data_IF_696661318792
#
_entry.id   IF_696661318792
#
_cell.length_a   1.000
_cell.length_b   1.000
_cell.length_c   1.000
_cell.angle_alpha   90.00
_cell.angle_beta   90.00
_cell.angle_gamma   90.00
#
_symmetry.space_group_name_H-M   'P 1'
#
loop_
_entity.id
_entity.type
_entity.pdbx_description
1 polymer ?
#
# COMPACT_ATOMS: atom_id res chain seq x y z
N UNK A 1 83.05 54.03 10.54
CA UNK A 1 82.48 53.11 10.10
C UNK A 1 81.14 53.54 11.15
N UNK A 2 79.93 53.71 10.69
CA UNK A 2 78.66 54.67 10.81
C UNK A 2 77.29 53.76 11.50
N UNK A 3 77.34 53.90 12.58
CA UNK A 3 75.59 54.67 12.99
C UNK A 3 74.10 54.21 12.14
N UNK A 4 73.57 53.24 12.72
CA UNK A 4 71.95 53.43 13.07
C UNK A 4 70.87 53.28 11.94
N UNK A 5 69.79 52.51 12.17
CA UNK A 5 68.45 52.63 12.40
C UNK A 5 67.75 52.52 11.43
N UNK A 6 66.53 51.88 11.20
CA UNK A 6 65.31 52.45 10.62
C UNK A 6 64.79 52.33 9.97
N UNK A 7 63.59 51.25 9.02
CA UNK A 7 62.70 51.87 8.75
C UNK A 7 61.68 51.47 6.86
N UNK A 8 60.84 51.45 6.47
CA UNK A 8 60.03 51.67 5.77
C UNK A 8 60.68 51.00 4.64
N UNK A 9 59.72 49.75 4.01
CA UNK A 9 58.59 50.03 3.13
C UNK A 9 58.37 49.79 1.47
N UNK A 10 57.68 49.33 0.77
CA UNK A 10 56.60 48.83 0.09
C UNK A 10 56.97 49.24 -1.52
N UNK A 11 55.80 48.32 -2.01
CA UNK A 11 55.47 48.28 -3.29
C UNK A 11 56.69 47.68 -4.35
N UNK A 12 55.81 47.21 -5.67
CA UNK A 12 54.35 46.65 -5.97
C UNK A 12 54.58 45.32 -7.20
N UNK A 13 53.23 45.39 -7.57
CA UNK A 13 52.76 43.92 -8.30
C UNK A 13 51.80 43.23 -7.81
N UNK A 14 51.01 43.29 -8.10
CA UNK A 14 49.64 42.93 -8.64
C UNK A 14 49.18 41.21 -8.87
N UNK A 15 48.40 40.76 -8.73
CA UNK A 15 47.08 41.10 -8.79
C UNK A 15 45.55 40.61 -7.95
N UNK A 16 45.08 40.59 -7.29
CA UNK A 16 43.62 39.92 -7.35
C UNK A 16 43.32 38.58 -7.06
N UNK A 17 43.05 38.10 -5.95
CA UNK A 17 41.93 37.30 -5.17
C UNK A 17 41.22 37.76 -4.06
N UNK A 18 40.13 37.94 -4.24
CA UNK A 18 38.72 38.00 -3.27
C UNK A 18 38.79 37.21 -2.42
N UNK A 19 39.00 36.53 -1.60
CA UNK A 19 38.60 35.40 -0.41
C UNK A 19 37.51 35.62 -0.43
N UNK A 20 36.24 35.50 -0.61
CA UNK A 20 34.72 35.18 -0.12
C UNK A 20 35.18 34.24 1.34
N UNK A 21 35.04 34.98 2.18
CA UNK A 21 34.62 34.22 3.82
C UNK A 21 33.58 33.58 3.29
N UNK A 22 33.15 32.28 3.50
CA UNK A 22 32.03 31.53 3.21
C UNK A 22 32.20 31.77 4.79
N UNK A 23 31.18 32.14 5.75
CA UNK A 23 30.34 31.78 6.91
C UNK A 23 29.47 31.07 6.93
N UNK A 24 30.59 29.69 7.57
CA UNK A 24 29.71 28.76 8.49
C UNK A 24 29.16 29.17 9.09
N UNK A 25 27.50 29.45 8.79
CA UNK A 25 26.34 29.63 9.51
C UNK A 25 26.38 28.15 10.43
N UNK A 26 26.50 28.09 11.73
CA UNK A 26 26.22 26.97 12.63
C UNK A 26 24.41 26.67 12.06
N UNK A 27 24.33 25.50 11.50
CA UNK A 27 23.08 25.23 11.34
C UNK A 27 22.42 24.64 12.40
N UNK A 28 21.44 25.38 13.18
CA UNK A 28 20.36 25.16 14.35
C UNK A 28 19.49 24.11 13.79
N UNK A 29 19.03 22.99 14.10
CA UNK A 29 17.73 22.34 13.44
C UNK A 29 16.92 23.20 13.45
N UNK A 30 15.45 22.81 13.00
CA UNK A 30 14.59 23.51 13.43
C UNK A 30 13.48 24.00 14.50
N UNK A 31 13.30 24.57 14.90
CA UNK A 31 12.83 24.86 16.52
C UNK A 31 11.78 26.38 16.56
N UNK A 32 10.89 26.15 17.30
CA UNK A 32 10.11 27.10 18.28
C UNK A 32 9.48 27.35 20.10
N UNK A 33 10.95 27.95 20.43
CA UNK A 33 11.10 27.38 21.62
C UNK A 33 9.88 28.36 22.33
N UNK A 34 9.24 29.62 21.38
CA UNK A 34 7.61 30.55 22.42
C UNK A 34 6.50 29.26 21.94
N UNK A 35 6.71 28.93 20.78
CA UNK A 35 5.44 27.85 20.93
C UNK A 35 5.73 26.55 21.46
N UNK A 36 6.56 26.37 21.64
CA UNK A 36 6.69 25.13 22.39
C UNK A 36 6.20 25.52 24.17
N UNK A 37 6.83 26.69 24.58
CA UNK A 37 6.81 27.24 25.99
C UNK A 37 5.23 27.37 26.08
N UNK A 38 4.10 27.72 24.77
CA UNK A 38 3.16 28.36 25.07
C UNK A 38 1.93 27.33 24.86
N UNK A 39 2.51 26.14 24.25
CA UNK A 39 1.51 24.97 24.16
C UNK A 39 1.75 24.43 25.63
N UNK A 40 2.85 23.96 26.57
CA UNK A 40 2.75 23.98 27.81
C UNK A 40 2.51 24.41 28.39
N UNK A 41 2.05 25.85 28.21
CA UNK A 41 1.62 27.03 29.59
C UNK A 41 -0.04 26.66 28.95
N UNK A 42 -0.43 26.57 27.73
CA UNK A 42 -1.94 26.29 27.62
C UNK A 42 -2.52 25.42 28.58
N UNK A 43 -1.69 23.99 28.20
CA UNK A 43 -2.35 22.98 28.38
C UNK A 43 -2.05 23.19 30.31
N UNK A 44 -1.05 23.78 30.71
CA UNK A 44 -1.36 24.39 32.57
C UNK A 44 -2.77 25.01 32.31
N UNK A 45 -3.20 25.63 31.78
CA UNK A 45 -4.02 27.04 32.18
C UNK A 45 -5.66 25.55 32.11
N UNK A 46 -5.50 24.52 31.23
CA UNK A 46 -6.89 24.79 30.62
C UNK A 46 -7.17 22.88 30.55
N UNK A 47 -7.57 22.43 30.52
CA UNK A 47 -7.93 20.98 30.74
C UNK A 47 -7.95 20.72 28.86
N UNK A 48 -9.28 21.28 28.19
CA UNK A 48 -9.44 21.78 26.55
C UNK A 48 -8.37 21.91 26.00
N UNK A 49 -7.44 22.32 26.29
CA UNK A 49 -6.32 22.81 25.65
C UNK A 49 -5.01 21.75 25.58
N UNK A 50 -5.05 20.82 26.89
CA UNK A 50 -4.45 19.18 26.62
C UNK A 50 -5.03 18.65 25.39
N UNK A 51 -6.53 18.38 25.86
CA UNK A 51 -6.92 17.83 24.67
C UNK A 51 -6.69 17.97 22.96
N UNK A 52 -6.53 19.34 22.79
CA UNK A 52 -6.30 20.34 21.36
C UNK A 52 -4.89 19.61 21.20
N UNK A 53 -3.86 20.18 21.94
CA UNK A 53 -2.53 19.72 22.00
C UNK A 53 -2.09 18.38 21.49
N UNK A 54 -3.06 17.51 22.57
CA UNK A 54 -2.13 16.13 22.28
C UNK A 54 -2.95 15.11 20.98
N UNK A 55 -4.06 15.65 20.58
CA UNK A 55 -4.19 15.95 19.06
C UNK A 55 -2.95 15.77 18.25
N UNK A 56 -2.32 16.99 18.36
CA UNK A 56 -1.17 17.40 17.24
C UNK A 56 0.11 16.74 17.12
N UNK A 57 0.69 16.97 18.72
CA UNK A 57 1.94 16.95 18.65
C UNK A 57 2.07 15.52 19.53
N UNK A 58 3.31 14.78 19.87
CA UNK A 58 4.23 14.04 20.60
C UNK A 58 5.01 14.09 21.76
N UNK A 59 5.10 13.90 22.87
CA UNK A 59 6.23 14.19 23.29
C UNK A 59 7.84 14.82 22.54
N UNK A 60 8.40 13.64 21.80
CA UNK A 60 9.55 13.90 21.08
C UNK A 60 9.35 14.80 19.98
N UNK A 61 7.93 15.71 20.13
CA UNK A 61 8.09 16.55 19.28
C UNK A 61 8.47 17.87 19.63
N UNK A 62 8.69 17.65 20.64
CA UNK A 62 9.51 18.59 21.18
C UNK A 62 11.27 19.20 20.96
N UNK A 63 11.54 19.97 21.04
CA UNK A 63 12.90 20.11 20.65
C UNK A 63 14.06 20.25 21.86
N UNK A 64 13.48 21.02 23.00
CA UNK A 64 14.15 20.81 24.41
C UNK A 64 13.72 19.63 24.77
N UNK A 65 14.65 18.61 25.88
CA UNK A 65 14.26 17.35 26.86
C UNK A 65 13.51 17.78 27.74
N UNK A 66 13.62 19.31 28.61
CA UNK A 66 13.02 19.26 29.75
C UNK A 66 11.07 19.70 29.02
N UNK A 67 10.91 20.24 27.92
CA UNK A 67 9.63 20.19 27.82
C UNK A 67 8.88 19.10 27.35
N UNK A 68 9.84 18.26 27.10
CA UNK A 68 9.19 16.53 26.89
C UNK A 68 8.74 16.08 27.97
N UNK A 69 9.55 16.48 29.20
CA UNK A 69 9.49 15.80 30.27
C UNK A 69 7.89 16.48 30.96
N UNK A 70 8.03 17.55 30.54
CA UNK A 70 6.86 18.22 31.04
C UNK A 70 5.65 17.87 30.43
N UNK A 71 5.57 17.61 29.31
CA UNK A 71 4.63 17.43 28.45
C UNK A 71 4.09 15.55 28.66
N UNK A 72 4.98 14.67 29.39
CA UNK A 72 4.69 13.51 29.87
C UNK A 72 3.85 13.61 30.70
N UNK A 73 4.47 14.57 31.73
CA UNK A 73 4.02 14.61 32.81
C UNK A 73 2.67 15.33 32.96
N UNK A 74 2.40 16.02 32.13
CA UNK A 74 0.81 16.44 32.03
C UNK A 74 0.02 15.40 30.73
N UNK A 75 0.69 14.73 30.25
CA UNK A 75 -0.25 13.86 29.78
C UNK A 75 -0.56 12.65 30.56
N UNK A 76 0.77 12.29 31.37
CA UNK A 76 0.15 10.84 32.92
C UNK A 76 -0.92 11.89 33.31
N UNK A 77 -1.04 12.61 34.07
CA UNK A 77 -2.11 13.47 34.47
C UNK A 77 -3.53 13.43 33.92
N UNK A 78 -3.48 14.14 32.59
CA UNK A 78 -4.66 14.02 32.07
C UNK A 78 -5.39 12.53 31.84
N UNK A 79 -4.14 11.48 31.66
CA UNK A 79 -4.85 10.06 31.08
C UNK A 79 -5.42 9.57 32.47
N UNK A 80 -5.03 10.30 33.55
CA UNK A 80 -5.40 9.72 35.18
C UNK A 80 -6.78 10.44 35.63
N UNK A 81 -7.49 11.57 34.75
CA UNK A 81 -8.36 12.50 34.83
C UNK A 81 -7.94 13.51 35.78
N UNK A 82 -6.96 13.82 36.01
CA UNK A 82 -6.31 14.00 37.44
C UNK A 82 -5.92 16.11 36.83
N UNK A 83 -5.90 17.26 37.93
CA UNK A 83 -5.90 18.64 37.32
C UNK A 83 -4.34 18.73 36.34
N UNK A 84 -4.19 18.92 35.90
CA UNK A 84 -2.62 19.34 34.80
C UNK A 84 -2.76 20.61 34.99
N UNK A 85 -3.09 21.61 36.43
CA UNK A 85 -2.37 22.67 36.47
C UNK A 85 -0.67 22.98 36.89
N UNK A 86 -0.57 23.94 37.48
CA UNK A 86 1.38 24.17 37.85
C UNK A 86 1.39 23.49 38.85
N UNK A 87 0.59 23.20 40.01
CA UNK A 87 0.91 22.31 40.97
C UNK A 87 0.61 21.16 41.08
N UNK A 88 -0.42 20.35 40.17
CA UNK A 88 -0.21 19.31 39.81
C UNK A 88 0.94 18.53 39.20
N UNK A 89 1.35 18.98 38.11
CA UNK A 89 3.03 18.91 37.04
C UNK A 89 3.72 19.14 38.09
N UNK A 90 3.83 20.16 39.54
CA UNK A 90 4.93 20.09 39.98
C UNK A 90 5.00 18.56 40.80
N UNK A 91 3.84 18.47 41.53
CA UNK A 91 3.86 17.41 42.27
C UNK A 91 4.10 15.85 41.22
N UNK A 92 3.57 15.95 40.28
CA UNK A 92 4.20 14.74 39.54
C UNK A 92 5.62 14.27 39.36
N UNK A 93 6.04 15.79 38.67
CA UNK A 93 7.58 15.52 37.91
C UNK A 93 8.28 15.81 39.20
N UNK A 94 7.94 15.76 40.78
CA UNK A 94 8.17 15.39 42.00
C UNK A 94 8.55 14.03 42.76
N UNK A 95 7.51 13.33 42.33
CA UNK A 95 7.40 11.99 42.28
C UNK A 95 8.09 11.17 41.46
N UNK A 96 8.27 11.27 40.24
CA UNK A 96 9.30 11.32 39.83
C UNK A 96 10.10 11.58 39.25
N UNK A 97 10.93 12.23 40.24
CA UNK A 97 12.63 12.42 40.84
C UNK A 97 12.76 13.55 39.20
N UNK A 98 12.07 13.88 38.35
CA UNK A 98 12.10 14.45 37.46
C UNK A 98 12.23 16.18 36.97
N UNK A 99 11.53 16.94 38.44
CA UNK A 99 11.35 18.38 38.47
C UNK A 99 12.70 19.44 38.46
N UNK A 100 13.99 18.65 38.86
CA UNK A 100 14.92 19.71 38.71
C UNK A 100 15.62 19.54 37.13
N UNK A 101 15.40 18.37 36.59
CA UNK A 101 15.36 18.18 34.96
C UNK A 101 14.15 18.88 34.04
N UNK A 102 13.15 19.11 34.09
CA UNK A 102 12.15 20.10 33.85
C UNK A 102 12.34 21.57 33.95
N UNK A 103 13.04 21.88 34.88
CA UNK A 103 13.89 23.35 35.00
C UNK A 103 13.10 24.09 36.47
N UNK A 104 12.08 23.44 37.11
CA UNK A 104 11.66 23.31 38.81
C UNK A 104 10.57 23.88 38.73
N UNK A 105 9.86 24.40 39.77
CA UNK A 105 8.89 25.17 39.74
C UNK A 105 8.47 26.45 39.35
N UNK A 106 9.40 27.17 39.57
CA UNK A 106 9.52 28.35 38.68
C UNK A 106 9.56 28.13 37.49
N UNK A 107 10.40 27.59 36.96
CA UNK A 107 10.16 27.41 35.51
C UNK A 107 8.33 27.01 34.73
N UNK A 108 7.71 26.09 35.43
CA UNK A 108 6.10 26.00 35.13
C UNK A 108 5.63 27.18 35.48
N UNK A 109 5.82 27.77 36.20
CA UNK A 109 5.11 28.94 36.74
C UNK A 109 5.02 29.72 35.26
N UNK A 110 6.43 30.27 34.53
CA UNK A 110 6.99 31.08 33.72
C UNK A 110 6.73 30.71 31.91
N UNK A 111 6.17 29.40 32.41
CA UNK A 111 5.33 28.72 31.05
C UNK A 111 3.94 29.35 31.23
N UNK A 112 3.18 29.00 31.74
CA UNK A 112 1.99 29.73 32.15
C UNK A 112 1.89 31.35 31.94
N UNK A 113 2.77 31.75 32.73
CA UNK A 113 2.69 33.68 32.17
C UNK A 113 2.95 34.08 31.20
N UNK A 114 3.77 32.85 30.32
CA UNK A 114 4.03 33.73 28.64
C UNK A 114 2.41 33.03 27.92
N UNK A 115 1.85 32.73 28.49
CA UNK A 115 0.84 32.32 27.20
C UNK A 115 -0.55 33.12 27.79
N UNK A 116 -0.90 34.51 26.58
CA UNK A 116 -1.75 35.03 26.84
C UNK A 116 -3.22 34.90 26.89
N UNK A 117 -3.54 33.34 25.99
CA UNK A 117 -4.97 32.80 26.14
C UNK A 117 -5.05 30.82 26.25
N UNK A 118 -5.55 30.12 27.24
CA UNK A 118 -5.35 29.20 26.89
C UNK A 118 -5.66 28.47 25.37
N UNK A 119 -6.95 29.11 24.59
CA UNK A 119 -7.26 28.99 23.64
C UNK A 119 -6.44 29.08 22.42
N UNK A 120 -5.23 29.17 22.53
CA UNK A 120 -4.40 29.27 21.15
C UNK A 120 -3.19 28.31 21.30
N UNK A 121 -3.54 27.28 22.28
CA UNK A 121 -2.63 26.09 22.37
C UNK A 121 -2.59 25.41 21.39
N UNK A 122 -3.71 24.63 20.99
CA UNK A 122 -3.81 24.10 19.68
C UNK A 122 -3.17 24.85 18.37
N UNK A 123 -2.85 25.97 18.45
CA UNK A 123 -2.63 26.83 16.73
C UNK A 123 -0.50 26.91 17.35
N UNK A 124 -0.15 27.02 18.59
CA UNK A 124 0.99 26.75 19.00
C UNK A 124 1.58 25.50 18.77
N UNK A 125 0.62 24.61 19.24
CA UNK A 125 1.26 23.25 18.72
C UNK A 125 1.29 22.64 17.60
N UNK A 126 0.23 23.18 16.82
CA UNK A 126 0.94 23.22 15.36
C UNK A 126 1.87 23.66 14.62
N UNK A 127 2.48 25.02 14.91
CA UNK A 127 4.13 25.35 14.81
C UNK A 127 5.13 24.21 15.49
N UNK A 128 4.78 23.66 16.85
CA UNK A 128 6.13 22.37 17.04
C UNK A 128 5.82 21.57 16.34
N UNK A 129 4.58 21.03 15.97
CA UNK A 129 4.47 20.03 15.00
C UNK A 129 5.28 20.04 13.50
N UNK A 130 5.24 21.59 12.46
CA UNK A 130 5.40 21.66 11.89
C UNK A 130 7.56 21.84 11.93
N UNK A 131 7.49 22.37 13.00
CA UNK A 131 8.94 22.32 13.72
C UNK A 131 9.60 20.91 13.63
N UNK A 132 9.13 20.25 14.14
CA UNK A 132 9.23 19.13 14.35
C UNK A 132 9.44 17.91 13.35
N UNK A 133 8.26 17.93 12.52
CA UNK A 133 8.42 17.41 10.73
C UNK A 133 9.56 17.81 10.42
N UNK A 134 10.15 19.09 10.17
CA UNK A 134 11.10 19.75 9.24
C UNK A 134 12.44 18.93 10.21
N UNK A 135 12.66 19.04 11.24
CA UNK A 135 13.80 18.55 12.49
C UNK A 135 13.65 16.87 12.07
N UNK A 136 12.65 15.88 11.90
CA UNK A 136 12.43 14.69 11.26
C UNK A 136 13.23 14.85 9.86
N UNK A 137 12.90 15.52 9.08
CA UNK A 137 13.20 15.76 7.41
C UNK A 137 15.02 16.04 7.44
N UNK A 138 15.46 16.71 8.31
CA UNK A 138 17.04 17.43 8.33
C UNK A 138 17.71 16.04 8.89
N UNK A 139 17.35 15.42 9.90
CA UNK A 139 17.87 13.76 10.69
C UNK A 139 17.47 12.88 9.26
N UNK A 140 16.83 12.54 9.00
CA UNK A 140 16.54 11.38 7.75
C UNK A 140 17.90 12.04 6.61
N UNK A 141 17.67 13.53 6.48
CA UNK A 141 18.57 13.42 5.33
C UNK A 141 20.47 12.77 5.92
N UNK A 142 20.09 13.58 6.82
CA UNK A 142 21.65 13.05 7.66
C UNK A 142 22.23 11.67 7.99
N UNK A 143 21.06 10.93 8.37
CA UNK A 143 21.09 9.18 8.17
C UNK A 143 21.41 9.02 6.67
N UNK A 144 20.82 9.23 5.85
CA UNK A 144 20.85 8.92 4.53
C UNK A 144 22.17 9.33 4.29
N UNK A 145 22.71 10.28 3.97
CA UNK A 145 23.82 10.76 3.78
C UNK A 145 25.17 9.94 4.45
N UNK A 146 24.67 9.74 6.03
CA UNK A 146 25.93 8.85 6.13
C UNK A 146 25.85 7.20 5.69
N UNK A 147 24.59 6.99 5.43
CA UNK A 147 24.67 5.48 4.53
C UNK A 147 25.05 5.73 3.44
N UNK A 148 25.01 6.83 2.36
CA UNK A 148 26.10 6.84 1.17
C UNK A 148 27.42 6.85 1.38
N UNK A 149 27.74 7.22 2.76
CA UNK A 149 29.54 7.55 2.42
C UNK A 149 30.45 6.65 3.54
N UNK A 150 29.06 5.90 4.39
CA UNK A 150 29.54 4.61 5.11
C UNK A 150 29.60 3.00 3.86
N UNK A 151 29.17 2.84 2.61
CA UNK A 151 28.83 1.96 2.15
C UNK A 151 29.32 0.73 2.28
N UNK A 152 28.90 0.61 3.19
CA UNK A 152 28.36 -1.06 3.74
C UNK A 152 27.24 -1.64 3.25
N UNK A 153 27.37 -2.53 2.67
CA UNK A 153 26.34 -3.64 2.69
C UNK A 153 26.07 -3.24 1.28
N UNK A 154 24.56 -4.04 0.38
CA UNK A 154 24.40 -4.26 -1.23
C UNK A 154 23.58 -2.72 -1.29
N UNK A 155 24.39 -2.12 -2.38
CA UNK A 155 23.66 -1.09 -3.05
C UNK A 155 22.00 -0.64 -3.04
N UNK A 156 21.35 -2.03 -3.48
CA UNK A 156 20.07 -1.93 -3.15
C UNK A 156 19.53 -2.16 -2.32
N UNK A 157 20.41 -2.62 -0.69
CA UNK A 157 19.45 -1.97 0.68
C UNK A 157 19.44 -1.08 0.87
N UNK A 158 20.92 -0.31 0.70
CA UNK A 158 21.01 0.79 1.37
C UNK A 158 19.92 2.10 0.52
N UNK A 159 19.58 1.77 -0.58
CA UNK A 159 18.45 2.48 -1.00
C UNK A 159 17.52 2.54 -0.76
N UNK A 160 17.34 1.03 -0.01
CA UNK A 160 15.53 0.65 0.51
C UNK A 160 15.71 1.32 2.17
N UNK A 161 16.43 1.28 2.30
CA UNK A 161 17.06 1.47 4.09
C UNK A 161 17.08 3.42 3.72
N UNK A 162 17.08 3.81 3.00
CA UNK A 162 16.79 5.29 2.41
C UNK A 162 15.69 6.03 1.82
N UNK A 163 15.03 4.89 1.38
CA UNK A 163 13.57 5.45 1.22
C UNK A 163 12.94 4.98 2.45
N UNK A 164 13.07 4.20 3.31
CA UNK A 164 12.65 3.62 4.35
C UNK A 164 12.52 5.28 5.29
N UNK A 165 13.47 5.25 5.73
CA UNK A 165 14.09 6.61 6.09
C UNK A 165 13.46 7.99 6.22
N UNK A 166 13.20 8.10 4.79
CA UNK A 166 11.74 9.05 3.97
C UNK A 166 10.80 8.72 4.26
N UNK A 167 10.23 7.69 4.06
CA UNK A 167 8.85 7.15 4.47
C UNK A 167 8.27 7.73 5.97
N UNK A 168 9.25 7.49 6.92
CA UNK A 168 9.28 7.82 8.23
C UNK A 168 9.22 8.94 9.00
N UNK A 169 9.23 10.32 7.70
CA UNK A 169 9.38 11.55 8.36
C UNK A 169 8.05 12.10 7.97
N UNK A 170 7.57 11.21 7.20
CA UNK A 170 5.99 11.86 6.79
C UNK A 170 4.96 11.52 8.16
N UNK A 171 5.40 10.87 9.25
CA UNK A 171 4.27 9.92 10.25
C UNK A 171 3.52 9.17 9.47
N UNK A 172 3.22 7.73 9.93
CA UNK A 172 2.03 7.21 9.97
C UNK A 172 1.14 7.95 10.66
N UNK A 173 0.25 8.97 10.03
CA UNK A 173 -1.34 9.33 10.54
C UNK A 173 -1.64 8.14 11.27
N UNK A 174 -1.29 7.91 12.77
CA UNK A 174 -2.22 6.89 12.99
C UNK A 174 -3.84 7.70 13.32
N UNK A 175 -4.84 7.59 12.30
CA UNK A 175 -6.10 7.12 12.46
C UNK A 175 -6.50 6.22 13.66
N UNK A 176 -7.21 6.14 14.72
CA UNK A 176 -7.31 6.00 15.85
C UNK A 176 -7.55 4.34 15.34
N UNK A 177 -7.14 3.29 15.73
CA UNK A 177 -6.86 1.91 15.32
C UNK A 177 -8.36 1.61 15.81
N UNK A 178 -9.52 1.89 16.45
CA UNK A 178 -10.56 2.08 16.73
C UNK A 178 -11.59 2.85 16.59
N UNK A 179 -12.33 2.57 16.38
CA UNK A 179 -13.88 3.17 16.67
C UNK A 179 -14.86 2.68 17.43
N UNK A 180 -15.57 3.82 17.54
CA UNK A 180 -16.99 3.24 18.64
C UNK A 180 -18.31 2.16 17.59
N UNK A 181 -18.25 1.46 18.00
CA UNK A 181 -19.66 0.75 17.52
C UNK A 181 -20.48 1.57 16.50
N UNK A 182 -21.05 2.51 17.51
CA UNK A 182 -22.15 3.19 16.62
C UNK A 182 -21.63 3.95 15.28
N UNK A 183 -20.21 4.21 15.11
CA UNK A 183 -20.22 5.58 14.11
C UNK A 183 -19.51 3.74 12.91
N UNK A 184 -19.41 2.91 13.56
CA UNK A 184 -19.24 1.31 12.11
C UNK A 184 -20.73 1.50 11.97
N UNK A 185 -21.25 1.45 12.85
CA UNK A 185 -22.98 0.97 12.06
C UNK A 185 -23.34 2.36 11.45
N UNK A 186 -23.28 3.38 11.70
CA UNK A 186 -23.64 4.68 11.03
C UNK A 186 -23.69 4.33 9.32
N UNK A 187 -22.23 4.15 9.02
CA UNK A 187 -21.43 4.01 8.38
C UNK A 187 -21.73 3.13 7.39
N UNK A 188 -22.38 1.86 8.02
CA UNK A 188 -22.59 0.55 7.34
C UNK A 188 -23.87 1.24 6.79
N UNK A 189 -25.25 1.98 7.50
CA UNK A 189 -26.24 2.34 7.08
C UNK A 189 -26.33 3.21 6.03
N UNK A 190 -25.35 4.20 6.35
CA UNK A 190 -25.07 5.08 4.83
C UNK A 190 -24.97 4.61 3.76
N UNK A 191 -23.79 3.33 4.15
CA UNK A 191 -23.24 2.24 2.35
C UNK A 191 -24.85 1.49 2.22
N UNK A 192 -25.97 1.31 3.33
CA UNK A 192 -26.60 0.08 2.68
C UNK A 192 -27.77 1.57 2.14
N UNK A 193 -27.85 2.59 2.23
CA UNK A 193 -28.72 3.87 1.81
C UNK A 193 -28.47 3.78 0.70
N UNK A 194 -26.88 3.88 0.04
CA UNK A 194 -25.95 4.50 -0.96
C UNK A 194 -26.65 3.01 -2.06
N UNK A 195 -26.36 2.20 -1.64
CA UNK A 195 -26.44 1.02 -2.20
C UNK A 195 -28.31 0.80 -2.73
N UNK A 196 -29.08 1.00 -2.14
CA UNK A 196 -30.67 1.58 -2.49
C UNK A 196 -30.73 2.39 -3.48
N UNK A 197 -29.82 3.58 -3.81
CA UNK A 197 -30.11 4.66 -4.27
C UNK A 197 -29.54 4.39 -6.48
N UNK A 198 -28.91 3.17 -5.96
CA UNK A 198 -27.84 2.72 -7.19
C UNK A 198 -28.56 1.64 -8.39
N UNK A 199 -30.12 1.68 -8.21
CA UNK A 199 -30.65 0.73 -9.53
C UNK A 199 -29.82 -0.32 -10.30
N UNK A 200 -29.30 -1.47 -9.37
CA UNK A 200 -28.29 -2.65 -9.82
C UNK A 200 -26.61 -2.33 -10.03
N UNK A 201 -26.43 -1.34 -9.64
CA UNK A 201 -25.22 -0.68 -10.04
C UNK A 201 -23.85 -2.09 -9.26
N UNK A 202 -23.26 -2.52 -9.41
CA UNK A 202 -22.13 -3.48 -8.79
C UNK A 202 -21.30 -3.06 -8.03
N UNK A 203 -21.38 -2.92 -6.55
CA UNK A 203 -20.72 -2.57 -5.23
C UNK A 203 -18.83 -2.48 -5.94
N UNK A 204 -18.79 -3.85 -6.18
CA UNK A 204 -17.31 -4.48 -6.19
C UNK A 204 -17.09 -4.06 -7.70
N UNK A 205 -15.58 -4.81 -7.95
CA UNK A 205 -15.42 -4.98 -9.20
C UNK A 205 -16.09 -5.72 -10.18
N UNK A 206 -16.51 -5.43 -10.96
CA UNK A 206 -16.92 -6.41 -11.95
C UNK A 206 -16.70 -7.46 -12.54
N UNK A 207 -16.62 -9.23 -12.42
CA UNK A 207 -15.77 -10.07 -12.85
C UNK A 207 -16.16 -10.53 -14.44
N UNK A 208 -17.25 -9.54 -14.65
CA UNK A 208 -17.65 -10.31 -16.35
C UNK A 208 -18.05 -11.04 -16.72
N UNK A 209 -18.50 -12.04 -15.89
CA UNK A 209 -19.58 -12.88 -15.63
C UNK A 209 -20.92 -12.83 -14.93
N UNK A 210 -21.85 -12.75 -15.67
CA UNK A 210 -23.33 -12.38 -14.89
C UNK A 210 -23.75 -13.29 -13.35
N UNK A 211 -23.05 -14.58 -13.35
CA UNK A 211 -23.74 -15.73 -12.51
C UNK A 211 -22.90 -15.27 -11.15
N UNK A 212 -21.58 -14.92 -11.79
CA UNK A 212 -20.59 -15.05 -10.73
C UNK A 212 -20.53 -13.57 -10.07
N UNK A 213 -20.81 -12.19 -11.05
CA UNK A 213 -21.22 -11.22 -10.35
C UNK A 213 -22.84 -11.27 -9.83
N UNK A 214 -23.69 -12.10 -9.63
CA UNK A 214 -25.05 -12.57 -9.18
C UNK A 214 -24.62 -13.13 -7.44
N UNK A 215 -23.55 -13.89 -7.35
CA UNK A 215 -23.01 -14.52 -7.04
C UNK A 215 -22.27 -13.84 -5.54
N UNK A 216 -21.24 -13.06 -6.27
CA UNK A 216 -20.23 -12.15 -5.48
C UNK A 216 -20.30 -10.52 -5.17
N UNK A 217 -21.60 -9.96 -6.16
CA UNK A 217 -21.84 -8.41 -6.16
C UNK A 217 -20.22 -8.03 -6.82
N UNK A 218 -19.54 -8.76 -7.55
CA UNK A 218 -18.04 -8.12 -7.67
C UNK A 218 -16.74 -8.23 -6.53
N UNK A 219 -15.69 -8.16 -7.28
CA UNK A 219 -14.56 -8.08 -6.41
C UNK A 219 -14.38 -6.99 -5.62
N UNK A 220 -14.36 -6.91 -4.03
CA UNK A 220 -14.59 -6.14 -3.06
C UNK A 220 -13.04 -5.31 -2.27
N UNK A 221 -13.19 -4.03 -2.21
CA UNK A 221 -12.13 -3.93 -1.69
C UNK A 221 -11.29 -4.98 -0.21
N UNK A 222 -9.96 -4.89 -0.06
CA UNK A 222 -9.66 -5.81 1.07
C UNK A 222 -9.61 -6.82 0.89
N UNK A 223 -10.17 -7.49 -0.10
CA UNK A 223 -10.40 -8.72 -0.25
C UNK A 223 -8.86 -9.78 -0.81
N UNK A 224 -8.49 -10.91 -0.32
CA UNK A 224 -7.65 -11.62 -1.38
C UNK A 224 -8.22 -12.71 -1.51
N UNK A 225 -8.32 -12.93 -3.48
CA UNK A 225 -9.05 -13.70 -4.08
C UNK A 225 -8.16 -14.98 -4.74
N UNK A 226 -7.90 -16.17 -4.18
CA UNK A 226 -7.38 -17.17 -5.03
C UNK A 226 -7.69 -17.57 -5.91
N UNK A 227 -7.56 -17.51 -7.43
CA UNK A 227 -7.50 -18.49 -8.10
C UNK A 227 -6.72 -19.52 -8.54
N UNK A 228 -7.29 -20.76 -8.63
CA UNK A 228 -6.21 -22.24 -8.53
C UNK A 228 -6.95 -23.06 -9.58
N UNK A 229 -5.78 -23.38 -10.52
CA UNK A 229 -5.84 -24.42 -10.86
C UNK A 229 -5.00 -25.17 -11.69
N UNK A 230 -5.26 -26.60 -12.07
CA UNK A 230 -4.25 -27.29 -13.03
C UNK A 230 -2.99 -26.57 -14.16
N UNK A 231 -2.20 -26.89 -14.79
CA UNK A 231 -1.61 -26.32 -15.63
C UNK A 231 -2.29 -26.42 -16.87
N UNK A 232 -2.56 -25.44 -17.56
CA UNK A 232 -2.84 -25.20 -19.01
C UNK A 232 -4.64 -25.28 -19.22
N UNK A 233 -5.17 -25.21 -17.89
CA UNK A 233 -6.82 -25.62 -18.01
C UNK A 233 -7.25 -23.84 -18.19
N UNK A 234 -6.51 -22.91 -18.24
CA UNK A 234 -6.92 -21.44 -18.40
C UNK A 234 -6.40 -20.45 -17.34
N UNK A 235 -6.13 -20.55 -16.53
CA UNK A 235 -6.05 -19.66 -15.07
C UNK A 235 -5.46 -18.60 -15.50
N UNK A 236 -4.39 -18.03 -16.40
CA UNK A 236 -4.18 -16.55 -17.01
C UNK A 236 -5.05 -16.20 -17.83
N UNK A 237 -5.75 -17.10 -18.69
CA UNK A 237 -6.71 -16.60 -19.24
C UNK A 237 -7.62 -16.04 -18.36
N UNK A 238 -8.67 -16.68 -17.57
CA UNK A 238 -9.35 -16.62 -16.62
C UNK A 238 -8.81 -15.04 -15.96
N UNK A 239 -7.56 -14.89 -15.35
CA UNK A 239 -7.31 -14.06 -14.58
C UNK A 239 -7.51 -12.56 -15.81
N UNK A 240 -7.09 -12.64 -16.82
CA UNK A 240 -7.09 -11.69 -18.53
C UNK A 240 -8.55 -11.28 -18.29
N UNK A 241 -9.52 -12.34 -18.65
CA UNK A 241 -10.41 -11.63 -17.97
C UNK A 241 -11.30 -10.79 -17.55
N UNK A 242 -10.77 -11.18 -16.01
CA UNK A 242 -11.34 -9.94 -14.93
C UNK A 242 -10.79 -8.75 -15.22
N UNK A 243 -9.49 -8.95 -15.66
CA UNK A 243 -8.99 -7.52 -15.69
C UNK A 243 -9.33 -6.53 -17.10
N UNK A 244 -9.60 -7.63 -18.16
CA UNK A 244 -10.46 -7.02 -19.40
C UNK A 244 -11.94 -6.52 -18.63
N UNK A 245 -12.76 -7.02 -17.73
CA UNK A 245 -14.12 -6.59 -17.51
C UNK A 245 -13.40 -4.93 -16.37
N UNK A 246 -12.99 -5.20 -15.51
CA UNK A 246 -12.51 -3.98 -14.74
C UNK A 246 -12.12 -2.57 -16.15
N UNK A 247 -10.85 -3.10 -16.36
CA UNK A 247 -10.23 -1.79 -17.17
C UNK A 247 -11.28 -1.55 -18.55
N UNK A 248 -11.22 -2.78 -19.43
CA UNK A 248 -12.05 -2.35 -20.75
C UNK A 248 -13.29 -2.38 -20.91
N UNK A 249 -13.75 -2.84 -19.99
CA UNK A 249 -15.19 -2.47 -20.00
C UNK A 249 -16.57 -1.41 -18.82
N UNK A 250 -15.31 -1.47 -17.68
CA UNK A 250 -15.43 -0.70 -17.08
C UNK A 250 -14.60 0.57 -16.49
N UNK A 251 -14.14 0.70 -16.90
CA UNK A 251 -13.04 1.63 -16.73
C UNK A 251 -12.01 2.03 -15.25
N UNK A 252 -12.23 0.85 -14.73
CA UNK A 252 -11.59 0.73 -13.64
C UNK A 252 -10.09 0.52 -13.95
N UNK A 253 -9.21 1.20 -12.82
CA UNK A 253 -7.98 0.71 -13.16
C UNK A 253 -7.46 -0.31 -12.40
N UNK A 254 -6.69 -1.36 -13.34
CA UNK A 254 -6.19 -2.61 -12.83
C UNK A 254 -4.87 -2.55 -13.44
N UNK A 255 -3.98 -3.36 -12.31
CA UNK A 255 -2.26 -3.78 -12.68
C UNK A 255 -2.19 -5.60 -12.79
N UNK A 256 -1.94 -5.95 -13.92
CA UNK A 256 -1.72 -7.61 -14.23
C UNK A 256 -0.30 -7.49 -13.73
N UNK A 257 0.59 -7.97 -12.70
CA UNK A 257 1.86 -8.73 -12.61
C UNK A 257 1.90 -10.08 -13.01
N UNK A 258 2.73 -9.98 -14.20
CA UNK A 258 3.03 -11.31 -14.78
C UNK A 258 4.38 -12.18 -14.80
N UNK A 259 4.63 -13.26 -14.13
CA UNK A 259 5.65 -13.89 -13.57
C UNK A 259 6.30 -14.85 -14.76
N UNK A 260 5.16 -15.14 -15.50
CA UNK A 260 5.24 -16.48 -16.47
C UNK A 260 5.25 -15.93 -17.69
N UNK A 261 4.44 -15.19 -18.30
CA UNK A 261 4.05 -14.37 -19.48
C UNK A 261 4.50 -13.03 -19.56
N UNK A 262 5.08 -12.87 -20.83
CA UNK A 262 6.22 -11.47 -21.55
C UNK A 262 4.64 -10.83 -21.80
N UNK A 263 4.84 -9.40 -21.07
CA UNK A 263 3.79 -8.19 -21.78
C UNK A 263 3.55 -8.51 -23.49
N UNK A 264 3.73 -8.77 -24.04
CA UNK A 264 3.85 -8.58 -25.44
C UNK A 264 2.47 -10.57 -25.95
N UNK A 265 2.86 -11.48 -25.61
CA UNK A 265 2.11 -12.56 -25.01
C UNK A 265 0.54 -11.97 -24.87
N UNK A 266 0.78 -11.44 -23.30
CA UNK A 266 -0.54 -10.74 -22.48
C UNK A 266 -1.35 -9.48 -23.81
N UNK A 267 -0.55 -9.28 -24.30
CA UNK A 267 -1.27 -8.02 -25.01
C UNK A 267 -1.91 -8.58 -26.41
N UNK A 268 -1.28 -9.59 -27.25
CA UNK A 268 -1.99 -10.71 -28.33
C UNK A 268 -2.86 -11.47 -27.46
N UNK A 269 -3.28 -11.72 -26.49
CA UNK A 269 -4.21 -12.24 -25.77
C UNK A 269 -5.63 -11.65 -25.38
N UNK A 270 -5.26 -10.53 -25.20
CA UNK A 270 -5.83 -9.43 -25.05
C UNK A 270 -6.75 -8.51 -26.18
N UNK A 271 -5.84 -8.66 -26.80
CA UNK A 271 -6.31 -8.13 -28.97
C UNK A 271 -7.17 -9.49 -29.25
N UNK A 272 -6.50 -10.81 -29.22
CA UNK A 272 -7.84 -12.08 -29.89
C UNK A 272 -8.99 -11.99 -28.74
N UNK A 273 -9.13 -11.81 -27.43
CA UNK A 273 -10.02 -11.73 -26.61
C UNK A 273 -11.49 -10.97 -26.82
N UNK A 274 -10.73 -9.27 -27.21
CA UNK A 274 -11.73 -8.44 -27.61
C UNK A 274 -12.22 -8.40 -28.75
N UNK A 275 -11.21 -8.48 -30.14
CA UNK A 275 -11.69 -8.82 -31.49
C UNK A 275 -12.14 -9.81 -31.69
N UNK A 276 -11.83 -10.53 -31.37
CA UNK A 276 -12.79 -11.85 -31.66
C UNK A 276 -12.31 -12.85 -32.13
N UNK A 277 -10.60 -12.65 -32.93
CA UNK A 277 -9.80 -13.00 -33.76
C UNK A 277 -9.00 -14.21 -33.35
N UNK A 278 -8.93 -15.23 -33.83
CA UNK A 278 -8.39 -16.48 -33.61
C UNK A 278 -6.56 -16.56 -32.95
N UNK A 279 -6.28 -16.82 -31.79
CA UNK A 279 -4.87 -16.32 -31.72
C UNK A 279 -3.60 -16.95 -31.92
N UNK A 280 -4.17 -18.31 -33.05
CA UNK A 280 -3.43 -19.02 -33.46
C UNK A 280 -2.75 -18.06 -35.13
N UNK A 281 -4.23 -17.84 -35.62
CA UNK A 281 -4.19 -16.87 -36.60
C UNK A 281 -3.36 -15.27 -36.52
N UNK A 282 -3.22 -14.80 -35.22
CA UNK A 282 -2.53 -13.66 -34.80
C UNK A 282 -0.84 -13.94 -34.38
N UNK A 283 -0.46 -15.15 -34.16
CA UNK A 283 0.68 -15.49 -33.62
C UNK A 283 1.90 -16.50 -35.31
N UNK A 284 0.86 -16.60 -36.27
CA UNK A 284 1.01 -16.99 -37.73
C UNK A 284 1.27 -16.04 -38.46
N UNK A 285 1.01 -14.48 -38.02
CA UNK A 285 0.58 -13.82 -38.98
C UNK A 285 -0.43 -13.74 -40.24
N UNK A 286 -0.70 -14.88 -40.11
CA UNK A 286 -2.49 -15.44 -41.15
C UNK A 286 -3.47 -14.63 -41.17
N UNK A 287 -4.06 -13.12 -40.65
CA UNK A 287 -4.43 -13.04 -40.45
C UNK A 287 -5.13 -11.97 -41.72
N UNK A 288 -6.42 -12.24 -42.26
CA UNK A 288 -7.03 -11.86 -42.90
C UNK A 288 -7.01 -10.20 -43.13
N UNK A 289 -7.72 -9.28 -44.01
CA UNK A 289 -7.84 -8.48 -43.78
C UNK A 289 -9.18 -7.30 -43.21
N UNK A 290 -10.36 -8.70 -42.95
CA UNK A 290 -11.02 -8.19 -42.35
C UNK A 290 -11.15 -8.39 -40.72
N UNK A 291 -10.09 -9.15 -40.12
CA UNK A 291 -9.92 -9.85 -39.37
C UNK A 291 -8.96 -8.46 -38.76
N UNK A 292 -7.91 -8.10 -39.35
CA UNK A 292 -7.04 -6.85 -39.25
C UNK A 292 -7.65 -5.58 -39.18
N UNK A 293 -9.14 -5.27 -39.91
CA UNK A 293 -9.80 -4.04 -39.58
C UNK A 293 -10.49 -4.12 -38.51
N UNK A 294 -10.66 -5.38 -38.04
CA UNK A 294 -11.60 -5.26 -36.55
C UNK A 294 -10.65 -5.10 -35.53
N UNK A 295 -9.33 -5.85 -35.46
CA UNK A 295 -8.13 -5.63 -34.69
C UNK A 295 -7.94 -4.34 -34.46
N UNK A 296 -8.28 -3.67 -35.29
CA UNK A 296 -7.64 -1.96 -35.53
C UNK A 296 -8.68 -0.99 -35.16
N UNK A 297 -10.19 -1.58 -35.29
CA UNK A 297 -10.99 -1.03 -34.64
C UNK A 297 -10.87 -0.81 -32.93
N UNK A 298 -10.48 -2.43 -32.67
CA UNK A 298 -10.48 -2.85 -31.16
C UNK A 298 -9.28 -2.25 -30.41
N UNK A 299 -8.48 -1.62 -31.56
CA UNK A 299 -7.22 -1.36 -30.18
C UNK A 299 -7.53 0.29 -29.57
N UNK A 300 -8.11 1.07 -30.37
CA UNK A 300 -8.84 2.46 -29.43
C UNK A 300 -9.07 1.82 -28.42
N UNK A 301 -10.27 1.08 -28.09
CA UNK A 301 -10.65 0.81 -26.32
C UNK A 301 -9.75 0.18 -25.58
N UNK A 302 -8.58 -0.68 -26.09
CA UNK A 302 -7.85 -1.21 -25.16
C UNK A 302 -6.89 -0.19 -24.70
N UNK A 303 -6.44 0.76 -26.07
CA UNK A 303 -4.91 1.81 -26.09
C UNK A 303 -5.49 3.03 -24.44
N UNK A 304 -7.00 3.11 -24.57
CA UNK A 304 -7.76 4.06 -23.82
C UNK A 304 -8.11 3.56 -22.57
N UNK A 305 -8.12 2.28 -22.18
CA UNK A 305 -8.35 1.48 -21.10
C UNK A 305 -7.49 1.81 -19.73
N UNK A 306 -7.59 2.06 -18.41
CA UNK A 306 -6.14 2.06 -17.61
C UNK A 306 -6.22 0.43 -16.91
N UNK A 307 -5.77 0.01 -18.26
CA UNK A 307 -4.65 -1.65 -17.62
C UNK A 307 -3.42 -1.27 -17.82
N UNK A 308 -2.64 -2.10 -16.81
CA UNK A 308 -1.23 -1.96 -16.40
C UNK A 308 -0.92 -3.66 -16.61
N UNK A 309 0.03 -3.35 -17.06
CA UNK A 309 1.10 -4.65 -17.08
C UNK A 309 2.65 -4.59 -16.98
N UNK A 310 3.11 -5.49 -15.66
CA UNK A 310 4.56 -5.67 -15.48
C UNK A 310 5.10 -6.97 -15.64
N UNK A 311 5.65 -7.28 -16.58
CA UNK A 311 6.56 -8.43 -17.00
C UNK A 311 8.08 -8.38 -16.32
N UNK A 312 8.09 -7.71 -15.16
CA UNK A 312 9.75 -7.57 -14.62
C UNK A 312 10.03 -8.83 -13.94
N UNK A 313 11.09 -9.81 -14.58
CA UNK A 313 11.70 -10.49 -14.06
C UNK A 313 11.94 -10.61 -12.13
N UNK A 314 11.82 -11.91 -11.50
CA UNK A 314 12.34 -11.99 -9.77
C UNK A 314 11.24 -10.65 -9.02
N UNK A 315 10.65 -10.37 -9.42
CA UNK A 315 9.52 -9.07 -8.40
C UNK A 315 9.74 -9.88 -7.15
N UNK A 316 9.82 -8.77 -6.36
CA UNK A 316 9.14 -8.83 -4.76
C UNK A 316 7.95 -8.63 -4.39
N UNK A 317 8.03 -8.97 -3.18
CA UNK A 317 6.59 -8.30 -3.18
C UNK A 317 6.83 -7.04 -1.99
N UNK A 318 7.18 -6.95 -1.59
CA UNK A 318 7.65 -5.36 -0.93
C UNK A 318 7.68 -4.04 -2.58
N UNK A 319 8.36 -4.83 -3.71
CA UNK A 319 8.14 -4.14 -5.20
C UNK A 319 6.57 -3.73 -5.76
N UNK A 320 6.31 -5.13 -5.61
CA UNK A 320 4.55 -4.97 -6.15
C UNK A 320 3.80 -3.91 -5.12
N UNK A 321 3.90 -3.97 -3.78
CA UNK A 321 3.50 -3.37 -3.24
C UNK A 321 3.68 -1.65 -3.39
N UNK A 322 4.77 -1.33 -3.19
CA UNK A 322 5.26 -0.41 -3.81
C UNK A 322 4.98 0.27 -5.23
N UNK A 323 4.95 -0.05 -6.01
CA UNK A 323 4.36 -0.25 -7.57
C UNK A 323 3.05 -0.11 -7.41
N UNK A 324 2.01 -0.70 -6.96
CA UNK A 324 0.47 -0.58 -6.45
C UNK A 324 0.07 0.46 -5.90
N UNK A 325 0.91 0.88 -4.69
CA UNK A 325 0.71 2.33 -4.03
C UNK A 325 0.65 3.64 -5.11
N UNK A 326 1.98 3.63 -5.65
CA UNK A 326 2.33 4.55 -6.67
C UNK A 326 1.24 4.92 -7.34
N UNK A 327 0.73 3.44 -8.16
CA UNK A 327 -0.48 3.54 -9.50
C UNK A 327 -1.63 4.17 -8.77
N UNK A 328 -2.13 3.29 -7.35
CA UNK A 328 -2.97 4.20 -6.56
C UNK A 328 -3.41 5.63 -6.26
N UNK A 329 -2.27 6.12 -6.04
CA UNK A 329 -2.22 7.63 -5.60
C UNK A 329 -2.05 8.50 -7.10
N UNK A 330 -1.38 7.77 -8.20
CA UNK A 330 -1.62 8.22 -9.27
C UNK A 330 -2.81 8.39 -10.24
N UNK A 331 -3.87 7.45 -10.36
CA UNK A 331 -4.84 7.13 -10.94
C UNK A 331 -5.92 5.99 -10.44
N UNK A 332 -5.97 5.92 -8.92
CA UNK A 332 -6.84 5.57 -8.50
C UNK A 332 -7.54 3.97 -8.19
N UNK A 333 -6.01 3.06 -8.39
CA UNK A 333 -5.97 1.79 -8.59
C UNK A 333 -7.39 1.01 -7.95
N UNK A 334 -7.90 -0.01 -8.40
CA UNK A 334 -9.20 -0.83 -8.63
C UNK A 334 -9.41 -1.91 -8.03
N UNK A 335 -7.88 -2.77 -8.97
CA UNK A 335 -7.71 -4.10 -8.64
C UNK A 335 -6.25 -4.54 -8.81
N UNK A 336 -5.91 -6.02 -8.04
CA UNK A 336 -4.80 -6.32 -8.28
C UNK A 336 -4.64 -7.56 -8.69
N UNK A 337 -4.05 -7.49 -10.05
CA UNK A 337 -3.74 -9.35 -10.32
C UNK A 337 -2.00 -9.89 -10.47
N UNK A 338 -1.80 -11.06 -9.56
CA UNK A 338 -0.94 -11.53 -9.61
C UNK A 338 -0.50 -12.90 -10.17
N UNK A 339 0.16 -13.25 -11.65
CA UNK A 339 -0.02 -14.38 -12.37
C UNK A 339 1.77 -14.84 -12.28
N UNK A 340 2.11 -15.87 -11.37
CA UNK A 340 1.77 -16.80 -10.11
C UNK A 340 2.47 -16.97 -8.91
N UNK A 341 1.68 -17.08 -7.92
CA UNK A 341 2.43 -16.79 -6.32
C UNK A 341 3.85 -17.84 -6.33
N UNK A 342 3.93 -19.14 -6.90
CA UNK A 342 4.79 -19.80 -6.60
C UNK A 342 6.22 -19.54 -7.35
N UNK A 343 6.12 -18.33 -8.32
CA UNK A 343 7.48 -17.67 -8.82
C UNK A 343 7.83 -16.79 -8.03
N UNK A 344 7.43 -16.13 -6.89
CA UNK A 344 7.95 -15.21 -5.87
C UNK A 344 8.78 -15.71 -5.06
N UNK A 345 9.89 -14.90 -4.89
CA UNK A 345 11.22 -15.49 -3.80
C UNK A 345 10.99 -14.17 -3.03
N UNK A 346 11.24 -14.48 -1.42
CA UNK A 346 10.94 -13.64 -0.95
C UNK A 346 12.81 -13.00 -0.12
N UNK A 347 13.61 -13.15 -1.15
CA UNK A 347 14.97 -12.64 -1.26
C UNK A 347 15.63 -13.33 -0.13
N UNK A 348 15.21 -14.21 0.94
CA UNK A 348 15.63 -14.62 1.97
C UNK A 348 16.04 -16.24 1.87
N UNK A 349 16.89 -16.70 2.20
CA UNK A 349 17.25 -18.10 2.82
C UNK A 349 15.93 -18.51 3.86
N UNK A 350 15.03 -19.33 3.05
CA UNK A 350 13.85 -19.78 3.81
C UNK A 350 14.51 -21.30 4.41
N UNK A 351 13.81 -21.74 5.35
CA UNK A 351 14.11 -22.93 5.49
C UNK A 351 13.17 -24.32 4.72
N UNK A 352 11.93 -23.68 4.51
CA UNK A 352 10.75 -24.31 3.81
C UNK A 352 10.22 -24.14 2.99
N UNK A 353 9.25 -23.80 1.78
CA UNK A 353 8.76 -23.20 0.40
C UNK A 353 7.40 -23.11 1.00
N UNK A 354 7.18 -24.00 2.62
CA UNK A 354 6.23 -23.85 2.72
C UNK A 354 5.72 -22.86 3.95
N UNK A 355 6.83 -22.17 4.50
CA UNK A 355 6.37 -21.17 5.23
C UNK A 355 6.96 -19.73 4.27
N UNK A 356 7.76 -19.76 3.35
CA UNK A 356 7.62 -18.61 2.60
C UNK A 356 6.16 -18.56 1.80
N UNK A 357 5.69 -19.28 1.65
CA UNK A 357 4.25 -19.20 0.65
C UNK A 357 3.05 -19.03 1.86
N UNK A 358 3.33 -19.26 3.25
CA UNK A 358 2.32 -18.52 4.08
C UNK A 358 3.16 -17.13 4.42
N UNK A 359 3.88 -16.35 4.36
CA UNK A 359 4.34 -15.25 4.53
C UNK A 359 3.63 -14.40 3.53
N UNK A 360 3.81 -14.97 2.19
CA UNK A 360 3.43 -14.16 1.24
C UNK A 360 1.54 -14.09 0.99
N UNK A 361 0.87 -15.70 1.33
CA UNK A 361 -0.22 -14.96 1.56
C UNK A 361 -0.82 -14.01 2.87
N UNK A 362 0.08 -13.68 3.72
CA UNK A 362 -0.33 -13.00 4.52
C UNK A 362 -0.02 -11.59 4.25
N UNK A 363 1.01 -11.14 3.45
CA UNK A 363 1.55 -9.92 3.42
C UNK A 363 0.57 -9.67 1.93
N UNK A 364 0.15 -10.52 0.90
CA UNK A 364 -1.15 -9.76 0.34
C UNK A 364 -2.65 -9.88 0.46
N UNK A 365 -2.83 -10.69 1.81
CA UNK A 365 -3.76 -9.98 2.41
C UNK A 365 -3.66 -9.00 3.08
N UNK A 366 -2.52 -8.47 3.93
CA UNK A 366 -2.76 -7.37 4.50
C UNK A 366 -2.21 -6.10 3.15
N UNK A 367 -1.52 -6.05 2.08
CA UNK A 367 -1.52 -5.54 1.53
C UNK A 367 -3.11 -4.74 0.39
N UNK A 368 -3.74 -6.05 0.47
CA UNK A 368 -5.36 -5.87 -0.16
C UNK A 368 -6.31 -5.20 0.66
N UNK A 369 -6.04 -5.23 2.04
CA UNK A 369 -6.14 -4.03 3.18
C UNK A 369 -6.24 -2.93 2.90
N UNK A 370 -4.57 -2.13 3.01
CA UNK A 370 -3.98 -1.22 3.11
C UNK A 370 -4.32 -0.71 2.29
N UNK A 371 -4.47 -1.58 1.03
CA UNK A 371 -4.41 -0.48 -0.40
C UNK A 371 -6.22 -0.62 -0.70
N UNK A 372 -7.04 -0.90 -0.04
CA UNK A 372 -8.18 -0.91 -0.41
C UNK A 372 -8.96 -1.34 -1.48
N UNK A 373 -7.96 -2.52 -2.22
CA UNK A 373 -8.14 -2.84 -3.69
C UNK A 373 -8.51 -4.64 -3.02
N UNK A 374 -9.78 -5.51 -4.24
CA UNK A 374 -9.34 -6.94 -4.47
C UNK A 374 -7.79 -7.05 -4.99
N UNK A 375 -7.41 -8.42 -4.87
CA UNK A 375 -6.10 -8.60 -4.85
C UNK A 375 -6.70 -9.91 -5.65
N UNK A 376 -6.07 -10.60 -6.35
CA UNK A 376 -6.68 -11.92 -7.12
C UNK A 376 -5.06 -12.26 -7.26
N UNK A 377 -4.50 -13.52 -6.60
CA UNK A 377 -3.43 -14.12 -6.89
C UNK A 377 -3.85 -15.34 -7.42
N UNK A 378 -2.57 -16.00 -8.66
CA UNK A 378 -3.01 -17.15 -8.69
C UNK A 378 -2.13 -18.09 -8.72
N UNK A 379 -2.63 -19.82 -8.26
CA UNK A 379 -2.10 -20.48 -7.69
C UNK A 379 -2.08 -22.07 -8.60
N UNK A 380 -1.20 -22.51 -8.62
CA UNK A 380 -1.14 -23.98 -9.46
C UNK A 380 -1.58 -24.94 -8.26
N UNK A 381 -2.50 -25.34 -8.75
CA UNK A 381 -2.59 -27.00 -7.51
C UNK A 381 -1.65 -27.79 -8.01
N UNK A 382 -1.80 -28.69 -7.11
CA UNK A 382 -1.21 -30.25 -6.82
C UNK A 382 -1.62 -31.17 -8.03
N UNK A 383 -0.74 -32.34 -8.11
CA UNK A 383 -1.56 -33.50 -8.99
C UNK A 383 -2.55 -33.99 -7.91
N UNK A 384 -3.07 -33.88 -6.93
CA UNK A 384 -4.34 -34.83 -6.30
C UNK A 384 -5.72 -34.83 -7.00
N UNK A 385 -6.08 -33.78 -7.47
CA UNK A 385 -7.20 -33.64 -8.94
C UNK A 385 -7.56 -35.12 -9.56
N UNK A 386 -5.93 -35.24 -10.20
CA UNK A 386 -5.90 -36.48 -11.24
C UNK A 386 -5.58 -37.84 -10.48
N UNK A 387 -6.02 -38.13 -9.51
CA UNK A 387 -5.93 -39.42 -8.86
C UNK A 387 -7.41 -39.28 -7.98
N UNK A 388 -8.02 -38.58 -8.31
CA UNK A 388 -9.42 -38.98 -7.65
C UNK A 388 -10.50 -39.32 -8.63
N UNK A 389 -11.89 -40.21 -9.29
CA UNK A 389 -12.39 -40.30 -9.68
C UNK A 389 -12.71 -39.09 -10.42
N UNK A 390 -13.55 -38.41 -10.29
CA UNK A 390 -14.05 -37.79 -10.51
C UNK A 390 -13.46 -36.30 -11.01
N UNK A 391 -12.13 -36.13 -10.66
CA UNK A 391 -11.13 -35.55 -11.20
C UNK A 391 -11.40 -33.88 -10.66
N UNK A 392 -12.19 -33.70 -9.45
CA UNK A 392 -12.87 -32.73 -8.86
C UNK A 392 -11.72 -31.86 -8.50
N UNK A 393 -11.42 -30.33 -8.50
CA UNK A 393 -10.51 -30.15 -7.69
C UNK A 393 -10.52 -29.52 -6.25
N UNK A 394 -10.40 -29.62 -4.99
CA UNK A 394 -10.55 -28.98 -3.71
C UNK A 394 -10.09 -28.47 -3.28
N UNK A 395 -9.94 -27.44 -2.28
CA UNK A 395 -8.69 -26.52 -1.47
C UNK A 395 -8.10 -26.69 -0.80
N UNK A 396 -7.93 -28.66 -0.51
CA UNK A 396 -7.12 -29.26 -0.10
C UNK A 396 -5.77 -29.49 -0.96
N UNK A 397 -6.07 -29.06 -2.58
CA UNK A 397 -5.41 -29.51 -3.53
C UNK A 397 -3.97 -28.07 -3.87
N UNK A 398 -4.30 -27.01 -2.65
CA UNK A 398 -3.04 -25.45 -2.25
C UNK A 398 -2.11 -26.25 -1.51
N UNK A 399 -2.13 -27.38 -1.27
CA UNK A 399 -1.35 -28.47 0.03
C UNK A 399 -0.09 -27.83 0.12
N UNK A 400 0.57 -26.90 -0.45
CA UNK A 400 1.63 -26.27 -0.24
C UNK A 400 1.71 -24.62 0.94
N UNK A 401 0.31 -24.56 0.94
CA UNK A 401 -0.46 -23.28 0.88
C UNK A 401 -1.48 -23.46 1.90
N UNK A 402 -1.69 -24.56 2.99
CA UNK A 402 -2.69 -24.02 3.95
C UNK A 402 -3.06 -22.42 4.38
N UNK A 403 -1.78 -21.79 4.76
CA UNK A 403 -2.39 -20.47 4.85
C UNK A 403 -2.49 -19.52 4.25
N UNK A 404 -2.56 -19.83 2.78
CA UNK A 404 -3.61 -19.30 0.88
C UNK A 404 -4.82 -19.84 1.75
N UNK A 405 -5.34 -21.12 1.92
CA UNK A 405 -6.54 -21.48 1.83
C UNK A 405 -7.12 -19.96 3.81
N UNK A 406 -6.47 -20.43 4.46
CA UNK A 406 -6.60 -19.46 5.83
C UNK A 406 -7.08 -17.90 5.62
N UNK A 407 -5.91 -17.23 4.86
CA UNK A 407 -5.69 -15.76 4.59
C UNK A 407 -6.62 -15.54 3.42
N UNK A 408 -7.21 -16.20 2.50
CA UNK A 408 -7.82 -15.82 1.12
C UNK A 408 -9.25 -15.72 2.22
N UNK A 409 -10.08 -14.71 1.52
CA UNK A 409 -11.46 -14.48 1.83
C UNK A 409 -12.27 -14.99 0.44
N UNK A 410 -11.58 -15.63 -0.95
CA UNK A 410 -12.47 -15.99 -1.90
C UNK A 410 -11.22 -17.11 -2.54
N UNK A 411 -11.65 -18.32 -2.56
CA UNK A 411 -11.15 -19.25 -3.31
C UNK A 411 -12.09 -19.96 -4.15
N UNK A 412 -11.05 -19.45 -5.62
CA UNK A 412 -12.37 -20.27 -6.85
C UNK A 412 -10.74 -21.15 -7.56
N UNK A 413 -11.48 -22.26 -8.20
CA UNK A 413 -11.28 -23.20 -8.42
C UNK A 413 -11.40 -23.43 -10.14
N UNK A 414 -10.69 -23.25 -11.06
CA UNK A 414 -10.97 -23.58 -12.56
C UNK A 414 -10.76 -25.34 -12.29
N UNK A 415 -12.20 -25.70 -13.24
CA UNK A 415 -12.10 -26.97 -14.04
C UNK A 415 -12.68 -27.24 -15.23
N UNK A 416 -11.75 -27.91 -16.04
CA UNK A 416 -12.53 -28.15 -17.50
C UNK A 416 -12.43 -29.61 -17.22
N UNK A 417 -13.35 -30.28 -17.57
CA UNK A 417 -13.47 -31.85 -17.75
C UNK A 417 -13.13 -32.11 -19.26
N UNK A 418 -13.80 -31.54 -20.15
CA UNK A 418 -12.76 -31.33 -21.92
C UNK A 418 -11.26 -31.27 -21.72
N UNK A 419 -10.87 -31.02 -20.72
CA UNK A 419 -9.38 -31.19 -21.03
C UNK A 419 -8.84 -32.46 -20.68
N UNK A 420 -9.65 -33.40 -19.57
CA UNK A 420 -9.19 -34.74 -19.49
C UNK A 420 -9.96 -36.21 -20.71
N UNK A 421 -10.86 -35.39 -20.94
CA UNK A 421 -11.76 -36.35 -22.05
C UNK A 421 -11.98 -35.67 -23.31
N UNK A 422 -11.65 -36.22 -24.31
CA UNK A 422 -11.68 -35.50 -25.42
C UNK A 422 -12.90 -35.42 -26.14
N UNK A 423 -13.53 -36.80 -26.02
CA UNK A 423 -15.15 -36.71 -26.49
C UNK A 423 -16.04 -36.12 -25.53
N UNK A 424 -15.71 -35.25 -24.33
CA UNK A 424 -16.60 -34.96 -23.51
C UNK A 424 -17.97 -34.08 -23.57
N UNK A 425 -18.89 -34.62 -23.26
CA UNK A 425 -20.29 -33.73 -24.01
C UNK A 425 -20.59 -32.26 -23.44
N UNK A 426 -19.56 -32.13 -22.41
CA UNK A 426 -19.04 -30.47 -21.86
C UNK A 426 -18.08 -30.10 -22.93
N UNK A 427 -17.71 -30.14 -24.02
CA UNK A 427 -16.99 -29.92 -24.42
C UNK A 427 -16.88 -28.25 -24.96
N UNK A 428 -15.99 -27.73 -24.38
CA UNK A 428 -15.70 -26.16 -24.22
C UNK A 428 -16.62 -25.22 -22.71
N UNK A 429 -16.76 -26.26 -22.12
CA UNK A 429 -17.34 -25.19 -20.57
C UNK A 429 -16.01 -25.60 -19.82
N UNK A 430 -16.19 -24.64 -18.45
CA UNK A 430 -15.43 -24.83 -17.60
C UNK A 430 -16.55 -24.32 -16.52
N UNK A 431 -15.55 -24.81 -15.28
CA UNK A 431 -16.57 -24.77 -14.06
C UNK A 431 -15.70 -23.93 -13.15
N UNK A 432 -16.23 -22.43 -12.94
CA UNK A 432 -15.60 -22.11 -11.83
C UNK A 432 -16.01 -22.03 -10.25
N UNK A 433 -15.71 -22.84 -9.98
CA UNK A 433 -16.15 -23.46 -8.34
C UNK A 433 -15.56 -22.52 -7.34
N UNK A 434 -16.41 -21.04 -6.51
CA UNK A 434 -16.30 -20.92 -5.49
C UNK A 434 -15.94 -21.71 -4.15
N UNK A 435 -14.97 -22.48 -3.85
CA UNK A 435 -14.77 -22.94 -3.20
C UNK A 435 -15.42 -22.54 -1.58
N UNK A 436 -14.62 -21.14 -1.43
CA UNK A 436 -14.40 -20.40 -0.24
C UNK A 436 -15.18 -19.01 -0.52
N UNK A 437 -15.99 -18.60 0.02
CA UNK A 437 -16.07 -17.01 0.44
C UNK A 437 -17.19 -16.88 1.73
N UNK A 438 -16.10 -16.00 2.17
CA UNK A 438 -16.71 -15.39 3.65
C UNK A 438 -17.10 -14.60 3.63
N UNK A 439 -17.75 -14.08 2.85
CA UNK A 439 -18.78 -13.17 3.13
C UNK A 439 -20.05 -13.29 2.68
N UNK A 440 -20.14 -14.85 1.91
CA UNK A 440 -21.16 -15.00 1.11
C UNK A 440 -21.70 -16.52 0.48
N UNK A 441 -22.21 -17.04 -0.26
CA UNK A 441 -22.77 -18.18 -0.40
C UNK A 441 -21.54 -19.19 -1.44
N UNK A 442 -20.92 -20.70 -1.69
CA UNK A 442 -20.80 -20.92 -2.34
C UNK A 442 -21.26 -21.67 -3.52
N UNK A 443 -20.64 -21.64 -5.08
CA UNK A 443 -21.59 -22.00 -6.19
C UNK A 443 -20.71 -22.37 -7.15
N UNK A 444 -20.82 -23.52 -7.64
CA UNK A 444 -20.23 -23.53 -9.51
C UNK A 444 -20.76 -22.74 -10.30
N UNK A 445 -20.05 -22.04 -10.89
CA UNK A 445 -20.59 -20.66 -12.00
C UNK A 445 -20.11 -21.94 -13.11
N UNK A 446 -20.60 -21.89 -14.44
CA UNK A 446 -20.57 -23.03 -15.19
C UNK A 446 -20.34 -21.31 -16.59
N UNK A 447 -19.11 -21.92 -17.15
CA UNK A 447 -18.71 -20.29 -17.87
C UNK A 447 -18.83 -21.36 -19.23
N UNK A 448 -18.78 -20.95 -20.38
CA UNK A 448 -17.99 -20.92 -22.07
C UNK A 448 -16.46 -20.26 -22.16
N UNK A 449 -16.04 -21.85 -22.17
CA UNK A 449 -14.44 -21.96 -22.61
C UNK A 449 -14.01 -21.88 -24.60
N UNK A 450 -13.81 -20.26 -24.75
CA UNK A 450 -13.34 -20.09 -26.26
C UNK A 450 -12.01 -19.78 -26.19
N UNK A 451 -11.24 -21.06 -25.72
CA UNK A 451 -9.86 -21.15 -26.15
C UNK A 451 -8.54 -20.55 -27.03
N UNK A 452 -9.57 -20.91 -28.40
CA UNK A 452 -8.92 -20.08 -29.57
C UNK A 452 -8.89 -18.71 -29.99
N UNK A 453 -10.21 -18.01 -29.03
CA UNK A 453 -9.88 -16.63 -28.72
C UNK A 453 -9.41 -16.00 -27.49
N UNK A 454 -8.50 -17.03 -26.52
CA UNK A 454 -8.26 -17.02 -25.32
C UNK A 454 -9.05 -16.01 -24.49
N UNK A 455 -10.18 -16.31 -24.38
CA UNK A 455 -11.29 -16.19 -23.08
C UNK A 455 -12.28 -16.97 -22.80
N UNK A 456 -12.66 -16.87 -21.43
CA UNK A 456 -13.93 -17.42 -21.06
C UNK A 456 -15.02 -16.36 -21.82
N UNK A 457 -16.39 -16.66 -21.27
CA UNK A 457 -17.66 -15.85 -21.78
C UNK A 457 -18.79 -16.71 -20.87
N UNK A 458 -19.85 -16.20 -20.56
CA UNK A 458 -21.09 -16.53 -20.30
C UNK A 458 -21.86 -17.56 -20.67
N UNK A 459 -22.50 -18.48 -20.36
CA UNK A 459 -23.09 -19.38 -21.14
C UNK A 459 -24.15 -18.80 -21.51
N UNK A 460 -24.79 -19.06 -22.72
CA UNK A 460 -25.98 -18.44 -23.50
C UNK A 460 -26.85 -18.96 -22.33
N UNK A 461 -28.44 -18.07 -22.25
CA UNK A 461 -29.52 -18.55 -21.50
C UNK A 461 -30.05 -19.39 -22.06
N UNK A 462 -29.99 -20.31 -21.43
CA UNK A 462 -30.91 -21.89 -22.14
C UNK A 462 -32.28 -21.16 -22.38
N UNK A 463 -32.32 -21.47 -23.58
CA UNK A 463 -33.30 -21.32 -24.80
C UNK A 463 -34.95 -22.03 -24.15
#
# INVERSE_FOLDING_TARGET
MSIAHLGLADKRGTDLRNGTETRHTERTLPHDLLAEQSALGGMMLSKDAVADVVETVRAADFYIPKHELIFDAILSLYAQGEPTDVIAVTDELTKLGELSRAGGADYLHTLTSLVPTAANAGFYSSIVAERALLRRLVEAGTRIAQMGYSGEGEVLDLVNNAQAEIYAVTGSTETEDYVPLTDAVTAAIDEIEAAKGKDGQMTGVPTGFADMDELTNGFHPGQLIIVAARPALGKSTLALDFARSASIKHDMPSIFFSLEMGRSEIAMRLLSAEASVPLQSMRKGTVDARDWTTIAATRGRINDAPLYIDDSPNMTLVEIRAKCRRLKQRVGLKMVIIDYLQLMTSGKKVESRQQEVSEFSRALKLMAKELQVPVIALSQLNRGPEQRADKMPAISDLRESGSLEQDADMVILLHRESAYEKDNPRAGEADLIVAKHRNGPTRTVTVAFHGHYSRFADLAPGS
#
